data_IF_834519588708
#
_entry.id   IF_834519588708
#
_cell.length_a   1.000
_cell.length_b   1.000
_cell.length_c   1.000
_cell.angle_alpha   90.00
_cell.angle_beta   90.00
_cell.angle_gamma   90.00
#
_symmetry.space_group_name_H-M   'P 1'
#
loop_
_entity.id
_entity.type
_entity.pdbx_description
1 polymer ?
#
# COMPACT_ATOMS: atom_id res chain seq x y z
N UNK A 1 10.22 -49.90 -72.86
CA UNK A 1 9.32 -48.95 -73.75
C UNK A 1 9.54 -47.64 -72.96
N UNK A 2 8.84 -46.85 -73.99
CA UNK A 2 9.00 -45.44 -73.39
C UNK A 2 7.72 -44.21 -73.07
N UNK A 3 7.73 -43.33 -72.59
CA UNK A 3 6.64 -42.54 -72.63
C UNK A 3 6.41 -42.41 -70.81
N UNK A 4 6.73 -41.25 -70.12
CA UNK A 4 6.51 -40.12 -70.13
C UNK A 4 5.36 -39.37 -70.80
N UNK A 5 5.10 -38.38 -70.07
CA UNK A 5 5.53 -37.37 -68.76
C UNK A 5 4.67 -37.39 -67.49
N UNK A 6 4.44 -36.12 -66.43
CA UNK A 6 4.56 -35.01 -66.96
C UNK A 6 3.97 -34.29 -64.84
N UNK A 7 4.49 -32.69 -64.65
CA UNK A 7 4.21 -31.91 -63.47
C UNK A 7 3.16 -32.57 -62.69
N UNK A 8 3.57 -32.08 -61.28
CA UNK A 8 2.74 -31.17 -60.85
C UNK A 8 3.46 -30.58 -59.48
N UNK A 9 3.40 -29.24 -58.90
CA UNK A 9 3.66 -28.47 -57.86
C UNK A 9 2.36 -27.87 -56.97
N UNK A 10 2.41 -28.62 -56.06
CA UNK A 10 1.18 -27.44 -54.69
C UNK A 10 2.46 -27.48 -53.39
N UNK A 11 2.75 -25.56 -54.00
CA UNK A 11 3.16 -25.04 -52.58
C UNK A 11 2.12 -25.26 -51.15
N UNK A 12 2.57 -25.55 -49.95
CA UNK A 12 2.18 -25.68 -48.96
C UNK A 12 3.36 -24.08 -48.22
N UNK A 13 2.32 -23.07 -47.77
CA UNK A 13 3.39 -21.83 -46.90
C UNK A 13 2.24 -21.16 -46.24
N UNK A 14 2.24 -20.51 -45.46
CA UNK A 14 0.78 -20.56 -44.42
C UNK A 14 0.35 -21.77 -43.77
N UNK A 15 0.11 -21.55 -42.58
CA UNK A 15 -0.37 -20.77 -41.80
C UNK A 15 -0.16 -21.19 -40.30
N UNK A 16 1.09 -20.63 -39.86
CA UNK A 16 1.30 -21.05 -38.29
C UNK A 16 2.64 -19.67 -37.63
N UNK A 17 2.00 -18.93 -37.97
CA UNK A 17 2.73 -17.27 -37.72
C UNK A 17 1.98 -16.38 -37.17
N UNK A 18 0.57 -16.24 -37.44
CA UNK A 18 -0.04 -15.17 -37.75
C UNK A 18 -0.83 -15.72 -36.08
N UNK A 19 -1.86 -16.40 -36.01
CA UNK A 19 -2.81 -16.92 -34.79
C UNK A 19 -2.13 -16.47 -33.62
N UNK A 20 -1.25 -16.95 -33.02
CA UNK A 20 -0.86 -16.70 -31.72
C UNK A 20 -0.74 -15.26 -31.44
N UNK A 21 -0.20 -14.17 -32.56
CA UNK A 21 -0.75 -13.07 -32.62
C UNK A 21 -1.73 -12.40 -32.51
N UNK A 22 -2.26 -13.21 -32.98
CA UNK A 22 -4.09 -12.24 -32.98
C UNK A 22 -4.72 -12.86 -31.65
N UNK A 23 -4.55 -14.13 -31.47
CA UNK A 23 -4.75 -14.63 -29.61
C UNK A 23 -4.15 -13.75 -28.68
N UNK A 24 -2.78 -13.23 -28.53
CA UNK A 24 -2.16 -12.33 -27.55
C UNK A 24 -2.81 -10.75 -27.92
N UNK A 25 -3.30 -10.49 -28.82
CA UNK A 25 -3.57 -8.98 -29.20
C UNK A 25 -5.34 -9.39 -28.80
N UNK A 26 -6.32 -10.23 -29.23
CA UNK A 26 -7.25 -9.94 -28.07
C UNK A 26 -7.28 -9.99 -26.78
N UNK A 27 -6.35 -10.97 -25.83
CA UNK A 27 -6.44 -11.05 -24.71
C UNK A 27 -5.97 -10.54 -23.80
N UNK A 28 -4.97 -8.68 -24.89
CA UNK A 28 -4.33 -7.70 -24.11
C UNK A 28 -5.70 -6.80 -24.75
N UNK A 29 -6.33 -6.84 -25.12
CA UNK A 29 -7.69 -5.61 -25.05
C UNK A 29 -8.77 -6.01 -24.58
N UNK A 30 -9.07 -7.57 -24.05
CA UNK A 30 -10.10 -8.15 -22.94
C UNK A 30 -9.58 -7.10 -21.54
N UNK A 31 -8.10 -7.89 -21.62
CA UNK A 31 -7.42 -7.44 -20.66
C UNK A 31 -7.17 -5.85 -19.80
N UNK A 32 -7.28 -4.54 -20.69
CA UNK A 32 -7.52 -3.36 -20.73
C UNK A 32 -8.50 -2.77 -20.78
N UNK A 33 -9.52 -4.09 -21.11
CA UNK A 33 -11.32 -3.73 -20.64
C UNK A 33 -12.07 -3.53 -19.00
N UNK A 34 -11.78 -4.86 -18.99
CA UNK A 34 -11.37 -5.16 -17.69
C UNK A 34 -11.06 -4.21 -16.10
N UNK A 35 -9.49 -3.76 -16.69
CA UNK A 35 -8.91 -2.92 -15.82
C UNK A 35 -9.28 -1.34 -15.90
N UNK A 36 -9.99 -1.20 -16.76
CA UNK A 36 -11.01 0.05 -17.24
C UNK A 36 -12.25 0.40 -16.86
N UNK A 37 -12.48 -1.00 -16.70
CA UNK A 37 -14.45 -0.90 -15.95
C UNK A 37 -14.17 -0.75 -14.82
N UNK A 38 -12.39 -1.70 -13.79
CA UNK A 38 -12.44 -1.61 -12.45
C UNK A 38 -12.16 -0.68 -12.26
N UNK A 39 -11.38 0.34 -13.16
CA UNK A 39 -10.91 1.78 -12.44
C UNK A 39 -12.70 2.61 -12.75
N UNK A 40 -12.95 2.69 -13.30
CA UNK A 40 -14.37 3.38 -13.00
C UNK A 40 -15.47 2.72 -12.53
N UNK A 41 -15.20 2.16 -11.70
CA UNK A 41 -15.95 1.17 -10.46
C UNK A 41 -15.33 1.46 -9.47
N UNK A 42 -14.15 1.85 -9.07
CA UNK A 42 -13.30 2.45 -7.86
C UNK A 42 -13.48 3.44 -7.59
N UNK A 43 -13.72 4.91 -8.88
CA UNK A 43 -13.74 6.31 -8.88
C UNK A 43 -15.28 6.74 -8.32
N UNK A 44 -16.18 5.49 -8.95
CA UNK A 44 -17.64 5.65 -8.62
C UNK A 44 -18.26 5.07 -7.09
N UNK A 45 -17.21 4.70 -6.69
CA UNK A 45 -17.59 4.59 -4.88
C UNK A 45 -17.26 5.62 -4.23
N UNK A 46 -16.12 6.42 -5.21
CA UNK A 46 -15.71 7.60 -4.47
C UNK A 46 -16.86 8.62 -4.21
N UNK A 47 -17.59 8.94 -5.49
CA UNK A 47 -18.63 10.05 -5.05
C UNK A 47 -20.11 9.09 -4.26
N UNK A 48 -20.23 7.84 -4.40
CA UNK A 48 -21.36 7.90 -3.59
C UNK A 48 -21.37 6.77 -2.75
N UNK A 49 -20.53 6.70 -1.99
CA UNK A 49 -19.64 6.42 -0.62
C UNK A 49 -18.42 7.21 -0.33
N UNK A 50 -17.15 7.72 -0.47
CA UNK A 50 -16.51 8.89 0.01
C UNK A 50 -16.62 9.73 1.19
N UNK A 51 -18.32 9.91 1.33
CA UNK A 51 -18.73 10.70 2.51
C UNK A 51 -18.82 9.88 3.99
N UNK A 52 -19.13 8.64 4.28
CA UNK A 52 -18.80 7.44 5.01
C UNK A 52 -17.33 7.45 5.61
N UNK A 53 -17.58 7.05 7.15
CA UNK A 53 -16.19 7.68 8.02
C UNK A 53 -15.44 6.45 7.98
N UNK A 54 -14.55 6.24 8.28
CA UNK A 54 -13.52 5.64 8.41
C UNK A 54 -13.15 5.23 10.33
N UNK A 55 -12.50 4.25 10.46
CA UNK A 55 -11.93 3.01 9.62
C UNK A 55 -13.39 1.63 10.14
N UNK A 56 -13.49 0.83 9.14
CA UNK A 56 -14.26 -0.22 9.14
C UNK A 56 -13.49 -1.56 9.20
N UNK A 57 -14.50 -2.52 9.72
CA UNK A 57 -14.40 -3.84 9.55
C UNK A 57 -14.70 -4.41 8.04
N UNK A 58 -13.17 -5.27 7.32
CA UNK A 58 -13.43 -5.34 5.99
C UNK A 58 -14.07 -7.20 5.86
N UNK A 59 -14.73 -7.21 5.52
CA UNK A 59 -15.39 -8.23 5.20
C UNK A 59 -14.95 -9.14 4.35
N UNK A 60 -13.87 -10.02 3.99
CA UNK A 60 -13.35 -10.53 2.87
C UNK A 60 -14.27 -11.09 2.14
N UNK A 61 -15.11 -12.36 2.82
CA UNK A 61 -16.00 -13.53 2.03
C UNK A 61 -17.12 -12.39 0.80
N UNK A 62 -17.22 -10.87 1.48
CA UNK A 62 -18.08 -9.76 0.69
C UNK A 62 -17.45 -9.10 -0.11
N UNK A 63 -15.92 -8.69 -0.19
CA UNK A 63 -15.47 -8.33 -0.79
C UNK A 63 -15.82 -8.60 -2.44
N UNK A 64 -15.72 -7.44 -3.61
CA UNK A 64 -15.54 -7.03 -4.92
C UNK A 64 -14.20 -7.14 -5.35
N UNK A 65 -14.01 -8.17 -6.50
CA UNK A 65 -12.77 -9.06 -6.50
C UNK A 65 -12.37 -8.12 -8.04
N UNK A 66 -11.38 -6.86 -8.13
CA UNK A 66 -11.47 -6.65 -9.42
C UNK A 66 -9.72 -6.56 -10.08
N UNK A 67 -10.00 -6.51 -11.10
CA UNK A 67 -8.25 -6.64 -12.14
C UNK A 67 -7.75 -4.86 -12.28
N UNK A 68 -6.59 -4.47 -11.64
CA UNK A 68 -6.14 -3.36 -11.92
C UNK A 68 -4.68 -3.59 -12.77
N UNK A 69 -4.24 -2.57 -12.71
CA UNK A 69 -2.50 -2.32 -13.64
C UNK A 69 -1.74 -2.24 -11.63
N UNK A 70 -0.69 -3.08 -11.91
CA UNK A 70 -0.11 -2.86 -10.60
C UNK A 70 0.42 -1.69 -10.07
N UNK A 71 0.57 -1.64 -8.49
CA UNK A 71 0.82 -0.05 -8.24
C UNK A 71 2.60 -0.30 -8.44
N UNK A 72 2.48 0.74 -8.87
CA UNK A 72 4.12 0.98 -8.91
C UNK A 72 4.84 2.10 -8.27
N UNK A 73 5.99 1.49 -7.70
CA UNK A 73 6.80 2.33 -6.31
C UNK A 73 8.06 2.81 -6.78
N UNK A 74 8.33 4.51 -6.61
CA UNK A 74 9.16 4.56 -7.09
C UNK A 74 9.97 5.48 -6.07
N UNK A 75 11.35 5.57 -5.55
CA UNK A 75 12.27 5.99 -4.97
C UNK A 75 12.39 5.60 -3.71
N UNK A 76 11.40 4.35 -3.06
CA UNK A 76 11.62 3.92 -1.92
C UNK A 76 12.53 3.31 -1.31
N UNK A 77 13.29 2.73 -2.71
CA UNK A 77 15.35 1.95 -2.09
C UNK A 77 16.03 3.52 -1.79
N UNK A 78 15.53 4.68 -2.24
CA UNK A 78 16.55 5.68 -1.62
C UNK A 78 16.37 5.65 0.02
N UNK A 79 17.53 5.51 0.38
CA UNK A 79 17.85 6.16 1.69
C UNK A 79 17.39 7.58 2.15
N UNK A 80 16.62 7.87 2.89
CA UNK A 80 16.19 9.09 3.47
C UNK A 80 17.64 9.87 3.85
N UNK A 81 17.91 11.40 4.00
CA UNK A 81 18.39 12.22 3.95
C UNK A 81 18.55 12.90 5.29
N UNK A 82 17.33 12.69 6.11
CA UNK A 82 17.04 13.10 7.71
C UNK A 82 15.28 12.82 7.79
N UNK A 83 15.75 11.87 9.00
CA UNK A 83 14.36 11.24 9.58
C UNK A 83 14.03 11.94 11.15
N UNK A 84 12.52 12.34 11.56
CA UNK A 84 11.89 13.16 12.77
C UNK A 84 10.98 12.40 13.15
N UNK A 85 11.48 11.37 14.35
CA UNK A 85 10.10 10.91 14.70
C UNK A 85 9.71 12.09 15.71
N UNK A 86 8.56 12.11 16.44
CA UNK A 86 7.69 13.01 17.18
C UNK A 86 6.46 12.93 17.98
N UNK A 87 6.28 12.33 19.12
CA UNK A 87 5.25 12.36 19.97
C UNK A 87 4.50 13.92 20.25
N UNK A 88 3.00 13.46 19.35
CA UNK A 88 2.38 14.38 19.37
C UNK A 88 0.99 14.81 20.70
N UNK A 89 1.43 13.81 21.34
CA UNK A 89 0.49 13.25 22.25
C UNK A 89 -0.53 12.68 21.97
N UNK A 90 -0.47 12.20 21.00
CA UNK A 90 -2.34 11.09 20.39
C UNK A 90 -1.18 9.91 19.64
N UNK A 91 -0.11 10.23 18.88
CA UNK A 91 0.30 9.55 17.79
C UNK A 91 2.32 9.43 17.86
N UNK A 92 2.73 8.72 17.87
CA UNK A 92 4.19 8.83 16.67
C UNK A 92 4.16 9.29 15.42
N UNK A 93 4.44 10.53 15.31
CA UNK A 93 4.93 10.81 13.58
C UNK A 93 6.34 10.59 13.65
N UNK A 94 6.33 10.03 11.89
CA UNK A 94 7.28 9.50 11.57
C UNK A 94 7.39 10.78 10.40
N UNK A 95 8.55 11.44 10.24
CA UNK A 95 8.72 12.35 9.11
C UNK A 95 10.16 12.27 8.37
N UNK A 96 10.17 12.47 7.17
CA UNK A 96 11.41 12.28 6.40
C UNK A 96 11.34 13.06 5.36
N UNK A 97 12.78 13.62 5.06
CA UNK A 97 13.54 14.23 3.78
C UNK A 97 14.10 13.23 2.95
N UNK A 98 14.06 13.57 1.58
CA UNK A 98 15.30 12.45 0.99
C UNK A 98 16.36 14.06 0.28
N UNK A 99 17.84 13.86 -0.26
CA UNK A 99 18.22 14.58 -1.69
C UNK A 99 17.30 15.09 -2.45
N UNK A 100 17.08 14.57 -3.40
CA UNK A 100 16.56 13.90 -4.58
C UNK A 100 14.65 14.08 -4.38
N UNK A 101 14.11 13.61 -5.20
CA UNK A 101 12.63 13.19 -5.58
C UNK A 101 12.06 12.35 -3.98
N UNK A 102 11.37 12.97 -3.53
CA UNK A 102 10.66 11.73 -2.59
C UNK A 102 10.28 10.37 -3.22
N UNK A 103 9.75 9.13 -2.40
CA UNK A 103 9.22 8.36 -3.12
C UNK A 103 7.68 8.59 -2.81
N UNK A 104 7.46 8.16 -3.74
CA UNK A 104 6.19 8.18 -4.46
C UNK A 104 5.50 6.96 -4.90
N UNK A 105 4.29 6.94 -5.27
CA UNK A 105 3.44 5.65 -5.77
C UNK A 105 2.91 6.33 -6.84
N UNK A 106 2.39 5.45 -8.00
CA UNK A 106 1.41 5.84 -9.15
C UNK A 106 0.71 4.58 -9.60
N UNK A 107 -0.28 4.33 -10.53
CA UNK A 107 -0.75 3.17 -11.55
C UNK A 107 -1.63 2.32 -10.42
N UNK A 108 -2.42 1.12 -10.84
CA UNK A 108 -3.38 0.89 -9.60
C UNK A 108 -4.33 1.39 -9.72
N UNK A 109 -5.18 1.49 -8.62
CA UNK A 109 -6.18 2.83 -8.41
C UNK A 109 -6.02 4.30 -8.63
N UNK A 110 -4.86 4.53 -8.46
CA UNK A 110 -4.59 5.86 -8.67
C UNK A 110 -4.08 6.85 -9.62
N UNK A 111 -5.00 7.71 -9.97
CA UNK A 111 -5.52 8.86 -11.25
C UNK A 111 -4.00 9.50 -10.49
N UNK A 112 -3.12 9.22 -11.53
CA UNK A 112 -1.85 10.52 -10.99
C UNK A 112 -0.69 10.14 -9.89
N UNK A 113 0.01 10.80 -9.75
CA UNK A 113 1.39 10.63 -8.93
C UNK A 113 1.05 10.92 -7.05
N UNK A 114 0.90 10.18 -6.37
CA UNK A 114 1.15 10.29 -5.18
C UNK A 114 2.48 10.24 -4.29
N UNK A 115 2.98 11.59 -3.29
CA UNK A 115 4.20 11.44 -2.73
C UNK A 115 3.81 11.35 -1.40
N UNK A 116 5.05 10.79 -0.91
CA UNK A 116 5.23 10.30 0.86
C UNK A 116 5.02 11.54 1.57
N UNK A 117 4.61 11.97 2.29
CA UNK A 117 4.20 12.69 3.50
C UNK A 117 4.73 12.14 4.84
N UNK A 118 4.22 11.25 5.49
CA UNK A 118 4.62 10.93 6.72
C UNK A 118 4.28 9.28 7.31
N UNK A 119 4.60 8.67 8.14
CA UNK A 119 3.94 7.92 8.67
C UNK A 119 3.26 8.25 10.06
N UNK A 120 2.42 7.26 10.67
CA UNK A 120 1.52 7.50 12.11
C UNK A 120 1.33 6.15 12.36
N UNK A 121 1.09 5.94 13.91
CA UNK A 121 0.79 4.51 14.16
C UNK A 121 -0.44 4.43 15.13
N UNK A 122 -1.41 3.61 14.98
CA UNK A 122 -1.96 3.29 15.87
C UNK A 122 -1.79 2.18 16.72
N UNK A 123 -1.98 2.12 17.99
CA UNK A 123 -1.65 0.52 18.65
C UNK A 123 -3.29 0.83 19.97
N UNK A 124 -3.08 -0.04 20.80
CA UNK A 124 -4.47 -0.78 21.96
C UNK A 124 -3.82 -1.42 22.61
N UNK A 125 -4.30 -1.57 24.35
CA UNK A 125 -3.89 -1.78 25.13
C UNK A 125 -3.57 -3.13 25.27
N UNK A 126 -3.99 -4.01 24.42
CA UNK A 126 -3.50 -5.82 24.61
C UNK A 126 -3.24 -6.13 22.77
N UNK A 127 -3.11 -6.92 22.90
CA UNK A 127 -2.61 -7.46 21.03
C UNK A 127 -3.71 -7.47 20.33
N UNK A 128 -5.17 -7.59 21.18
CA UNK A 128 -6.30 -8.07 20.07
C UNK A 128 -6.91 -6.52 19.81
N UNK A 129 -6.62 -5.51 20.25
CA UNK A 129 -7.04 -4.41 20.50
C UNK A 129 -6.78 -3.17 19.45
N UNK A 130 -5.83 -3.25 18.52
CA UNK A 130 -4.98 -2.06 18.34
C UNK A 130 -4.65 -1.25 17.19
N UNK A 131 -5.49 -2.38 16.28
CA UNK A 131 -5.49 -1.75 14.50
C UNK A 131 -7.26 -0.80 14.68
N UNK A 132 -6.96 0.16 14.14
CA UNK A 132 -8.58 0.68 13.58
C UNK A 132 -9.00 0.44 12.57
N UNK A 133 -8.81 -0.41 11.80
CA UNK A 133 -9.45 -0.98 10.85
C UNK A 133 -9.57 -2.57 11.29
N UNK A 134 -10.30 -3.14 11.10
CA UNK A 134 -11.03 -4.75 11.28
C UNK A 134 -10.62 -5.70 10.43
N UNK A 135 -10.65 -7.23 10.25
CA UNK A 135 -11.12 -8.04 9.17
C UNK A 135 -11.52 -9.24 9.69
N UNK A 136 -12.76 -9.58 9.60
CA UNK A 136 -13.63 -10.60 9.84
C UNK A 136 -14.05 -10.70 11.32
N UNK A 137 -14.08 -9.00 11.67
CA UNK A 137 -14.27 -8.97 12.99
C UNK A 137 -13.01 -9.06 14.24
N UNK A 138 -11.91 -8.87 13.25
CA UNK A 138 -11.02 -9.64 14.43
C UNK A 138 -10.11 -8.18 14.28
N UNK A 139 -9.25 -7.97 15.15
CA UNK A 139 -8.56 -6.58 15.33
C UNK A 139 -6.84 -7.23 15.47
N UNK A 140 -6.22 -6.04 15.10
CA UNK A 140 -4.54 -6.76 14.99
C UNK A 140 -4.02 -5.77 16.15
N UNK A 141 -2.57 -6.34 16.57
CA UNK A 141 -1.59 -5.52 17.79
C UNK A 141 -1.33 -4.11 17.45
N UNK A 142 -1.64 -3.67 16.32
CA UNK A 142 -0.81 -2.53 15.77
C UNK A 142 -1.61 -1.99 14.30
N UNK A 143 -1.69 -0.94 13.75
CA UNK A 143 -1.69 -0.26 12.38
C UNK A 143 -0.77 1.09 12.08
N UNK A 144 -0.32 1.13 11.08
CA UNK A 144 0.65 1.78 10.57
C UNK A 144 -0.12 2.49 9.48
N UNK A 145 -0.29 3.38 9.10
CA UNK A 145 -0.86 4.57 8.02
C UNK A 145 0.34 5.40 7.30
N UNK A 146 0.51 5.07 5.80
CA UNK A 146 1.57 5.42 5.35
C UNK A 146 0.95 6.85 4.90
N UNK A 147 0.70 7.78 4.97
CA UNK A 147 -0.02 9.13 4.22
C UNK A 147 1.11 9.62 3.53
N UNK A 148 0.11 9.75 2.22
CA UNK A 148 0.62 10.39 0.66
C UNK A 148 -0.38 10.96 -0.45
N UNK A 149 -0.11 12.59 -0.75
CA UNK A 149 -0.47 13.31 -1.41
C UNK A 149 -0.63 13.26 -3.03
N UNK A 150 -1.16 13.61 -3.92
CA UNK A 150 -1.29 13.74 -4.99
C UNK A 150 -0.20 15.26 -5.34
N UNK A 151 0.79 14.80 -6.02
CA UNK A 151 1.41 15.60 -6.50
C UNK A 151 1.58 17.01 -7.03
N UNK A 152 -0.25 16.87 -8.02
CA UNK A 152 -0.85 18.32 -8.57
C UNK A 152 -0.03 19.50 -6.99
N UNK A 153 -0.66 18.91 -6.00
CA UNK A 153 -0.75 20.12 -5.38
C UNK A 153 0.43 20.23 -3.95
N UNK A 154 1.07 21.77 -3.60
CA UNK A 154 2.34 21.89 -2.68
C UNK A 154 2.54 20.72 -2.01
N UNK A 155 1.44 20.73 -0.88
CA UNK A 155 1.67 19.76 0.21
C UNK A 155 0.19 19.19 0.95
N UNK A 156 0.25 18.05 1.94
CA UNK A 156 -0.49 17.44 2.32
C UNK A 156 -1.76 17.97 3.06
N UNK A 157 -1.39 19.48 3.02
CA UNK A 157 -2.05 20.36 3.69
C UNK A 157 -3.69 21.02 2.99
N UNK A 158 -3.01 21.59 1.83
CA UNK A 158 -3.42 22.31 0.42
C UNK A 158 -4.27 20.63 -0.11
N UNK A 159 -3.17 19.76 -0.57
CA UNK A 159 -4.23 18.02 -0.93
C UNK A 159 -5.42 17.50 -0.20
N UNK A 160 -5.49 18.10 1.45
CA UNK A 160 -6.80 18.08 2.36
C UNK A 160 -7.79 18.36 2.29
N UNK A 161 -7.54 19.70 1.49
CA UNK A 161 -9.30 20.16 0.62
C UNK A 161 -9.88 19.56 -0.38
N UNK A 162 -9.17 19.06 -1.23
CA UNK A 162 -9.60 18.12 -2.52
C UNK A 162 -9.84 16.66 -1.80
N UNK A 163 -10.91 15.64 -3.03
CA UNK A 163 -11.51 14.77 -2.60
C UNK A 163 -10.46 13.69 -3.04
N UNK A 164 -9.78 14.03 -4.13
CA UNK A 164 -8.45 13.48 -4.63
C UNK A 164 -7.24 13.29 -3.71
N UNK A 165 -7.19 14.49 -2.67
CA UNK A 165 -5.68 14.79 -2.77
C UNK A 165 -4.81 14.42 -1.72
N UNK A 166 -5.69 12.96 -1.14
CA UNK A 166 -5.06 11.87 -0.51
C UNK A 166 -5.30 10.65 -0.15
N UNK A 167 -3.86 9.94 -0.13
CA UNK A 167 -4.66 8.11 0.00
C UNK A 167 -3.69 8.12 1.24
N UNK A 168 -3.90 6.85 1.64
CA UNK A 168 -3.45 6.04 2.86
C UNK A 168 -3.31 4.74 2.75
N UNK A 169 -1.79 4.50 2.60
CA UNK A 169 -1.89 2.46 2.58
C UNK A 169 -1.69 2.19 4.24
N UNK A 170 -2.34 1.16 4.30
CA UNK A 170 -2.64 0.51 5.64
C UNK A 170 -1.44 -0.57 5.59
N UNK A 171 -0.77 -0.35 6.93
CA UNK A 171 -0.17 -1.73 7.06
C UNK A 171 -0.64 -2.44 8.84
N UNK A 172 -1.03 -3.32 8.71
CA UNK A 172 -1.49 -3.94 10.16
C UNK A 172 -0.29 -4.95 10.37
N UNK A 173 -0.46 -4.56 11.84
CA UNK A 173 1.06 -5.27 12.92
C UNK A 173 0.36 -6.63 13.31
N UNK A 174 1.13 -8.07 13.02
CA UNK A 174 0.67 -9.04 14.16
C UNK A 174 1.77 -9.46 14.93
N UNK A 175 1.62 -9.95 16.43
CA UNK A 175 2.68 -10.24 17.09
C UNK A 175 3.44 -11.58 16.73
N UNK A 176 4.74 -11.28 16.47
CA UNK A 176 5.48 -12.75 16.14
C UNK A 176 6.23 -12.52 17.72
N UNK A 177 7.06 -13.83 18.19
CA UNK A 177 8.47 -13.78 19.16
C UNK A 177 9.13 -12.36 18.81
N UNK A 178 9.42 -12.66 17.75
CA UNK A 178 11.04 -11.82 17.94
C UNK A 178 10.81 -10.28 17.47
N UNK A 179 11.81 -9.14 17.86
CA UNK A 179 11.82 -8.38 17.52
C UNK A 179 11.75 -8.10 16.39
N UNK A 180 11.08 -7.07 15.74
CA UNK A 180 11.01 -6.78 14.25
C UNK A 180 12.21 -5.97 13.89
N UNK A 181 13.56 -5.88 13.45
CA UNK A 181 14.47 -5.76 13.23
C UNK A 181 14.69 -3.88 12.71
N UNK A 182 13.35 -4.17 11.38
CA UNK A 182 13.17 -2.53 10.79
C UNK A 182 12.62 -1.48 11.92
N UNK A 183 11.83 -2.20 12.38
CA UNK A 183 10.87 -1.45 13.08
C UNK A 183 11.85 -0.70 14.78
N UNK A 184 13.91 -1.29 14.44
CA UNK A 184 14.34 -1.51 15.57
C UNK A 184 14.37 0.13 15.41
N UNK A 185 14.79 0.85 14.72
CA UNK A 185 15.48 1.81 14.71
C UNK A 185 14.53 3.27 15.05
N UNK A 186 12.96 3.04 15.23
CA UNK A 186 12.18 3.36 15.43
C UNK A 186 11.92 3.45 17.29
N UNK A 187 11.41 2.11 17.75
CA UNK A 187 11.23 1.94 18.76
C UNK A 187 12.08 2.04 19.99
N UNK A 188 13.64 1.33 19.39
CA UNK A 188 14.45 2.04 20.37
C UNK A 188 14.83 3.49 20.58
N UNK A 189 13.94 4.66 19.92
CA UNK A 189 13.60 6.08 20.18
C UNK A 189 12.76 6.45 20.83
N UNK A 190 11.92 6.08 21.02
CA UNK A 190 10.71 6.14 21.15
C UNK A 190 10.67 6.74 22.85
N UNK A 191 12.03 5.90 23.66
CA UNK A 191 11.96 6.83 24.72
C UNK A 191 12.69 7.77 24.91
N UNK A 192 13.02 8.79 23.88
CA UNK A 192 13.81 9.71 23.50
C UNK A 192 12.91 10.72 23.11
N UNK A 193 11.58 10.18 22.52
CA UNK A 193 10.13 11.38 22.84
C UNK A 193 8.80 10.99 23.98
N UNK A 194 9.42 10.71 24.46
CA UNK A 194 8.40 10.13 26.01
C UNK A 194 6.93 11.19 26.15
N UNK A 195 7.44 12.46 26.03
CA UNK A 195 6.39 13.37 26.26
C UNK A 195 6.24 14.15 25.01
N UNK A 196 4.54 14.40 25.32
CA UNK A 196 3.90 14.99 23.75
C UNK A 196 4.78 16.08 23.52
N UNK A 197 5.04 16.45 22.28
CA UNK A 197 5.89 17.62 21.40
C UNK A 197 7.30 16.92 21.32
N UNK A 198 7.79 16.33 22.23
CA UNK A 198 9.67 15.73 22.02
C UNK A 198 9.15 15.25 20.76
N UNK A 199 10.50 15.26 19.87
CA UNK A 199 10.75 15.44 19.26
C UNK A 199 12.43 14.83 18.54
N UNK A 200 13.06 13.83 17.66
CA UNK A 200 14.08 13.24 17.87
C UNK A 200 14.13 12.91 16.17
N UNK A 201 15.55 13.42 16.42
CA UNK A 201 15.90 12.97 14.47
C UNK A 201 16.68 11.73 14.70
N UNK A 202 16.57 10.90 13.64
CA UNK A 202 17.57 9.57 13.48
C UNK A 202 18.21 9.96 12.77
N UNK A 203 19.35 8.73 12.75
CA UNK A 203 19.87 8.20 11.51
C UNK A 203 19.36 7.60 10.67
N UNK A 204 19.34 7.53 9.32
CA UNK A 204 18.81 6.65 8.57
C UNK A 204 19.88 5.56 8.30
N UNK A 205 19.62 4.67 8.63
CA UNK A 205 20.04 3.27 9.11
C UNK A 205 19.50 2.39 7.31
N UNK A 206 18.65 2.52 7.58
CA UNK A 206 18.03 1.26 6.25
C UNK A 206 17.24 2.35 5.25
N UNK A 207 16.70 1.82 3.88
CA UNK A 207 16.10 2.09 2.99
C UNK A 207 14.74 2.53 3.66
N UNK A 208 14.09 2.77 2.98
CA UNK A 208 12.27 3.11 3.19
C UNK A 208 11.82 2.31 2.93
N UNK A 209 11.90 1.42 1.72
CA UNK A 209 11.26 -0.28 1.11
C UNK A 209 11.26 -0.33 2.47
N UNK A 210 12.10 -1.15 2.75
CA UNK A 210 12.34 -1.85 4.06
C UNK A 210 11.21 -1.49 5.09
N UNK A 211 11.13 -0.34 5.57
CA UNK A 211 9.99 0.12 6.27
C UNK A 211 8.37 -0.26 5.92
N UNK A 212 8.21 -0.07 4.83
CA UNK A 212 7.18 -0.29 4.31
C UNK A 212 6.57 -1.87 3.85
N UNK A 213 7.50 -2.49 3.11
CA UNK A 213 7.12 -3.42 2.08
C UNK A 213 5.68 -2.84 1.22
N UNK A 214 6.54 -2.32 -0.01
CA UNK A 214 5.52 -2.18 -1.13
C UNK A 214 4.84 -3.75 -1.23
N UNK A 215 3.62 -3.17 -1.76
CA UNK A 215 2.48 -4.17 -2.84
C UNK A 215 2.32 -3.60 -3.91
N UNK A 216 2.20 -4.65 -4.87
CA UNK A 216 1.99 -4.12 -6.18
C UNK A 216 0.42 -4.41 -6.46
N UNK A 217 0.16 -5.40 -5.95
CA UNK A 217 -0.70 -6.76 -6.15
C UNK A 217 -1.60 -7.12 -4.87
N UNK A 218 -2.73 -7.92 -4.55
CA UNK A 218 -3.00 -8.01 -3.78
C UNK A 218 -3.38 -7.78 -2.28
N UNK A 219 -4.24 -6.26 -2.68
CA UNK A 219 -4.65 -5.57 -1.29
C UNK A 219 -5.63 -5.37 -1.65
N UNK A 220 -6.39 -4.64 -0.52
CA UNK A 220 -7.78 -4.21 -0.17
C UNK A 220 -8.20 -2.35 -0.74
N UNK A 221 -9.15 -2.09 -1.12
CA UNK A 221 -9.43 -1.13 -2.01
C UNK A 221 -10.85 -0.09 -1.27
N UNK A 222 -10.80 0.84 -0.63
CA UNK A 222 -12.22 1.61 -0.54
C UNK A 222 -11.70 3.43 -0.26
N UNK A 223 -13.01 3.87 -0.60
CA UNK A 223 -13.32 5.35 -0.39
C UNK A 223 -13.59 6.01 1.32
N UNK A 224 -13.17 7.03 1.63
CA UNK A 224 -14.20 7.50 3.08
C UNK A 224 -13.81 8.74 3.00
N UNK A 225 -14.62 9.49 4.32
CA UNK A 225 -14.46 10.62 4.71
C UNK A 225 -13.51 10.31 5.99
N UNK A 226 -12.52 11.11 6.43
CA UNK A 226 -12.00 11.09 7.65
C UNK A 226 -13.05 11.51 8.98
N UNK A 227 -13.29 10.42 9.83
CA UNK A 227 -13.70 11.36 10.99
C UNK A 227 -13.44 12.28 12.12
N UNK A 228 -14.38 13.15 12.11
CA UNK A 228 -13.80 14.50 12.84
C UNK A 228 -13.60 15.48 11.61
N UNK A 229 -13.08 15.38 10.31
CA UNK A 229 -12.75 16.52 9.51
C UNK A 229 -13.99 16.66 8.60
N UNK A 230 -14.59 17.68 8.11
CA UNK A 230 -15.65 18.11 7.33
C UNK A 230 -14.80 17.56 6.09
N UNK A 231 -15.23 16.95 5.12
CA UNK A 231 -14.96 17.01 3.56
C UNK A 231 -13.74 16.67 3.24
N UNK A 232 -12.76 15.70 3.99
CA UNK A 232 -11.93 15.08 3.19
C UNK A 232 -12.04 13.40 2.94
N UNK A 233 -12.33 13.37 1.71
CA UNK A 233 -11.84 12.25 1.68
C UNK A 233 -10.92 11.76 1.28
N UNK A 234 -10.82 10.15 1.79
CA UNK A 234 -9.54 9.54 1.78
C UNK A 234 -9.69 7.99 1.02
N UNK A 235 -8.36 7.60 -0.23
CA UNK A 235 -8.51 6.04 -0.76
C UNK A 235 -7.90 5.22 -0.08
N UNK A 236 -8.21 4.74 0.71
CA UNK A 236 -7.75 3.84 1.76
C UNK A 236 -6.94 2.30 0.55
N UNK A 237 -5.72 2.01 0.86
CA UNK A 237 -5.25 1.13 -0.08
C UNK A 237 -4.59 0.23 1.17
N UNK A 238 -5.11 -1.32 1.45
CA UNK A 238 -4.42 -1.88 2.68
C UNK A 238 -3.67 -3.45 2.22
N UNK A 239 -2.71 -3.20 2.58
CA UNK A 239 -1.89 -4.09 2.48
C UNK A 239 -2.50 -5.78 3.22
N UNK A 240 -2.56 -6.84 2.52
CA UNK A 240 -3.03 -7.79 2.99
C UNK A 240 -2.05 -8.69 3.78
N UNK A 241 -0.39 -8.50 3.47
CA UNK A 241 0.49 -9.16 4.33
C UNK A 241 0.72 -8.05 5.19
N UNK A 242 0.93 -8.75 6.27
CA UNK A 242 0.65 -8.00 8.08
C UNK A 242 2.53 -8.08 8.39
N UNK A 243 2.84 -6.84 8.52
CA UNK A 243 4.55 -6.85 9.56
C UNK A 243 4.19 -7.63 10.70
N UNK A 244 5.50 -7.99 10.91
CA UNK A 244 5.37 -7.96 12.27
C UNK A 244 6.32 -7.48 13.43
N UNK A 245 5.73 -7.72 14.63
CA UNK A 245 5.86 -6.79 15.43
C UNK A 245 6.13 -7.74 17.41
N UNK A 246 7.31 -7.18 17.90
CA UNK A 246 6.88 -7.86 19.10
C UNK A 246 6.10 -7.31 20.22
N UNK A 247 5.73 -8.18 21.60
CA UNK A 247 5.14 -7.72 22.31
C UNK A 247 5.93 -6.46 22.87
N UNK A 248 7.12 -6.73 23.46
CA UNK A 248 8.53 -5.41 23.89
C UNK A 248 8.50 -4.36 22.74
N UNK A 249 7.99 -4.59 21.20
CA UNK A 249 8.31 -3.34 20.92
C UNK A 249 6.46 -2.37 20.89
N UNK A 250 5.74 -3.28 21.11
CA UNK A 250 4.24 -2.62 21.05
C UNK A 250 4.26 -1.80 22.32
N UNK A 251 4.64 -2.52 23.54
CA UNK A 251 4.95 -1.43 24.74
C UNK A 251 5.67 0.16 25.12
N UNK A 252 6.60 -0.33 23.97
CA UNK A 252 7.60 1.09 23.53
C UNK A 252 6.91 2.19 22.97
N UNK A 253 5.54 1.61 22.54
CA UNK A 253 4.59 2.86 21.98
C UNK A 253 3.56 3.36 23.39
N UNK A 254 3.08 2.21 23.99
CA UNK A 254 2.34 2.51 25.21
C UNK A 254 2.79 2.96 26.11
N UNK A 255 3.91 2.73 26.53
CA UNK A 255 4.82 3.66 27.31
C UNK A 255 4.83 5.55 27.49
N UNK A 256 4.54 6.08 25.83
CA UNK A 256 4.54 7.21 25.40
C UNK A 256 4.00 8.07 25.95
N UNK A 257 3.95 9.45 26.60
CA UNK A 257 2.88 10.06 27.66
C UNK A 257 1.97 10.81 26.43
N UNK A 258 0.39 11.44 26.89
CA UNK A 258 0.09 12.51 26.37
C UNK A 258 0.55 14.19 26.79
N UNK A 259 -0.18 15.23 26.72
CA UNK A 259 -0.38 16.20 26.91
C UNK A 259 -0.42 16.85 28.21
N UNK A 260 -1.23 15.66 29.02
CA UNK A 260 -1.49 15.43 30.31
C UNK A 260 -0.26 14.71 31.37
N UNK A 261 0.89 14.22 30.67
CA UNK A 261 1.76 13.44 31.01
C UNK A 261 0.78 12.02 32.04
N UNK A 262 -0.08 11.32 30.80
CA UNK A 262 -0.69 10.18 31.25
C UNK A 262 -0.09 8.93 29.66
N UNK A 263 -0.03 7.68 29.87
CA UNK A 263 0.62 7.01 29.18
C UNK A 263 -0.20 6.71 28.28
N UNK A 264 -0.25 6.39 26.94
CA UNK A 264 -1.48 6.68 25.70
C UNK A 264 -1.15 5.12 26.01
N UNK A 265 -1.88 4.31 26.43
CA UNK A 265 -2.17 2.81 26.36
C UNK A 265 -3.07 2.69 25.06
N UNK A 266 -3.85 3.20 24.00
CA UNK A 266 -4.43 3.09 23.16
C UNK A 266 -4.77 4.46 22.64
N UNK A 267 -4.52 4.55 21.03
CA UNK A 267 -4.67 5.81 20.40
C UNK A 267 -5.74 5.09 19.45
N UNK A 268 -6.12 4.04 19.15
CA UNK A 268 -6.96 3.68 17.75
C UNK A 268 -8.91 4.22 17.79
N UNK A 269 -8.89 4.76 16.73
CA UNK A 269 -10.22 4.93 16.69
C UNK A 269 -11.25 3.86 16.32
N UNK A 270 -12.60 3.55 17.33
CA UNK A 270 -13.72 2.84 17.47
C UNK A 270 -13.82 3.13 15.77
N UNK A 271 -14.76 1.39 15.57
CA UNK A 271 -15.31 1.34 13.81
C UNK A 271 -16.67 2.59 13.57
N UNK A 272 -16.55 3.02 12.13
CA UNK A 272 -17.48 3.94 11.94
C UNK A 272 -18.95 3.15 12.06
N UNK A 273 -19.94 3.91 12.36
CA UNK A 273 -21.31 3.51 12.59
C UNK A 273 -21.49 2.14 11.42
N UNK A 274 -22.05 1.51 11.50
CA UNK A 274 -22.97 0.63 10.70
C UNK A 274 -23.87 1.03 9.70
N UNK A 275 -23.87 0.95 8.23
CA UNK A 275 -24.87 0.91 7.38
C UNK A 275 -26.56 0.54 7.83
N UNK A 276 -27.55 1.10 7.63
CA UNK A 276 -28.59 0.74 7.46
C UNK A 276 -28.52 -0.64 6.32
N UNK A 277 -29.48 -2.07 6.61
CA UNK A 277 -29.04 -2.99 5.93
C UNK A 277 -29.31 -3.51 4.47
N UNK A 278 -30.33 -2.02 4.33
CA UNK A 278 -30.29 -2.29 2.80
C UNK A 278 -29.37 -1.28 1.81
N UNK A 279 -27.95 -1.02 2.66
CA UNK A 279 -27.10 -0.01 1.95
C UNK A 279 -25.52 -1.07 2.49
N UNK A 280 -24.79 -0.84 1.35
CA UNK A 280 -23.38 -1.92 1.65
C UNK A 280 -22.52 -0.92 0.97
N UNK A 281 -21.14 -0.67 1.68
CA UNK A 281 -19.83 -0.25 1.50
C UNK A 281 -19.45 -1.30 0.33
N UNK A 282 -18.79 -0.87 -0.57
CA UNK A 282 -18.24 -1.34 -1.72
C UNK A 282 -16.40 -1.21 -1.14
N UNK A 283 -15.74 -2.53 -1.12
CA UNK A 283 -14.77 -2.91 -0.85
C UNK A 283 -14.09 -3.61 -1.99
N UNK A 284 -12.96 -3.18 -2.39
CA UNK A 284 -12.75 -3.89 -3.41
C UNK A 284 -10.96 -4.67 -3.49
N UNK A 285 -11.29 -5.89 -3.47
CA UNK A 285 -10.23 -6.52 -3.72
C UNK A 285 -9.33 -7.16 -4.89
N UNK A 286 -8.06 -6.18 -4.93
CA UNK A 286 -6.94 -5.82 -6.22
C UNK A 286 -6.60 -7.10 -6.39
N UNK A 287 -6.28 -8.09 -7.57
CA UNK A 287 -5.63 -8.75 -7.69
C UNK A 287 -5.47 -9.77 -6.81
N UNK A 288 -6.37 -10.06 -6.98
CA UNK A 288 -6.48 -11.12 -5.42
C UNK A 288 -5.27 -12.68 -5.65
N UNK A 289 -4.54 -13.06 -4.71
CA UNK A 289 -3.38 -13.72 -5.29
C UNK A 289 -4.29 -15.45 -5.10
N UNK A 290 -4.27 -16.13 -5.27
CA UNK A 290 -4.84 -17.80 -5.85
C UNK A 290 -4.79 -18.03 -4.22
N UNK A 291 -3.79 -17.95 -3.38
CA UNK A 291 -3.99 -17.84 -2.03
C UNK A 291 -5.14 -17.44 -1.18
N UNK A 292 -6.37 -17.19 -1.46
CA UNK A 292 -7.63 -16.61 -1.78
C UNK A 292 -8.34 -17.95 -0.34
N UNK A 293 -6.97 -18.29 0.77
CA UNK A 293 -7.60 -19.14 1.83
C UNK A 293 -7.86 -18.34 2.72
N UNK A 294 -8.80 -18.84 3.88
CA UNK A 294 -9.53 -17.97 4.83
C UNK A 294 -8.90 -17.79 5.73
N UNK A 295 -7.24 -17.97 5.84
CA UNK A 295 -6.52 -17.73 7.17
C UNK A 295 -5.96 -16.28 7.01
N UNK A 296 -6.78 -15.56 7.82
CA UNK A 296 -6.20 -14.27 8.52
C UNK A 296 -4.79 -14.10 8.08
N UNK A 297 -4.44 -13.03 7.15
CA UNK A 297 -3.29 -12.81 7.42
C UNK A 297 -1.82 -13.30 7.84
N UNK A 298 -1.74 -14.07 6.95
CA UNK A 298 -0.25 -14.77 7.76
C UNK A 298 0.82 -13.91 8.00
N UNK A 299 1.61 -14.01 8.69
CA UNK A 299 2.98 -13.63 8.89
C UNK A 299 3.60 -14.29 7.81
N UNK A 300 4.23 -14.24 6.70
CA UNK A 300 4.99 -15.13 5.60
C UNK A 300 6.43 -14.42 6.21
N UNK A 301 7.12 -15.64 6.29
CA UNK A 301 8.22 -15.77 7.23
C UNK A 301 9.20 -15.45 5.78
N UNK A 302 9.46 -14.68 5.32
CA UNK A 302 10.79 -14.46 4.47
C UNK A 302 12.06 -14.05 4.66
N UNK A 303 13.01 -14.21 4.34
CA UNK A 303 14.25 -13.31 4.60
C UNK A 303 14.20 -12.24 3.52
N UNK A 304 14.99 -11.18 4.15
CA UNK A 304 15.00 -10.32 3.26
C UNK A 304 15.29 -10.05 1.96
N UNK A 305 14.49 -9.80 0.77
CA UNK A 305 14.17 -10.20 -0.20
C UNK A 305 15.57 -10.54 -1.32
N UNK A 306 15.90 -11.63 -1.53
CA UNK A 306 16.81 -12.39 -2.21
C UNK A 306 16.42 -12.21 -3.98
N UNK A 307 17.19 -10.16 -3.92
CA UNK A 307 16.43 -10.28 -5.46
C UNK A 307 17.81 -11.37 -6.18
N UNK A 308 16.77 -11.73 -7.16
CA UNK A 308 17.60 -12.90 -7.89
C UNK A 308 18.33 -11.69 -9.44
N UNK A 309 19.89 -12.02 -9.20
CA UNK A 309 20.60 -11.46 -10.16
C UNK A 309 20.06 -10.89 -11.46
N UNK A 310 18.80 -11.66 -12.11
CA UNK A 310 18.05 -11.31 -13.09
C UNK A 310 17.42 -9.96 -12.85
N UNK A 311 16.74 -9.86 -11.36
CA UNK A 311 16.13 -8.79 -11.12
C UNK A 311 17.31 -7.90 -10.86
N UNK A 312 18.21 -7.79 -10.22
CA UNK A 312 19.20 -6.56 -10.23
C UNK A 312 19.55 -6.29 -11.65
N UNK A 313 20.13 -7.27 -12.39
CA UNK A 313 20.18 -6.78 -13.94
C UNK A 313 19.37 -5.68 -14.46
N UNK A 314 17.82 -6.46 -13.98
CA UNK A 314 16.32 -5.48 -14.73
C UNK A 314 16.54 -4.04 -14.34
N UNK A 315 16.70 -4.18 -12.95
CA UNK A 315 16.87 -2.95 -12.36
C UNK A 315 17.84 -1.83 -12.53
N UNK A 316 18.84 -2.28 -13.04
CA UNK A 316 20.33 -1.43 -13.47
C UNK A 316 19.96 -1.17 -14.92
N UNK A 317 19.08 -2.25 -15.81
CA UNK A 317 19.45 -1.56 -17.44
C UNK A 317 17.99 -0.75 -17.35
N UNK A 318 17.18 -1.03 -16.91
CA UNK A 318 16.21 0.09 -16.57
C UNK A 318 16.54 1.51 -16.18
N UNK A 319 17.38 1.40 -15.38
CA UNK A 319 18.44 2.79 -15.13
C UNK A 319 19.13 3.57 -15.74
N UNK A 320 20.13 2.48 -16.76
CA UNK A 320 20.83 3.34 -18.06
C UNK A 320 19.85 3.77 -18.91
N UNK A 321 19.18 2.66 -19.04
CA UNK A 321 17.93 3.67 -19.96
C UNK A 321 17.34 4.67 -19.76
N UNK A 322 16.90 4.83 -18.66
CA UNK A 322 16.60 6.09 -18.04
C UNK A 322 17.31 7.33 -18.07
N UNK A 323 18.49 6.96 -18.07
CA UNK A 323 19.61 7.60 -17.95
C UNK A 323 19.97 8.24 -19.31
N UNK A 324 20.01 7.72 -20.12
CA UNK A 324 20.54 7.68 -21.38
C UNK A 324 19.30 8.31 -21.88
N UNK A 325 18.14 7.95 -21.94
CA UNK A 325 16.77 8.70 -22.57
C UNK A 325 16.77 10.28 -21.77
N UNK A 326 17.90 11.12 -21.09
CA UNK A 326 17.71 11.97 -20.65
C UNK A 326 19.15 12.85 -21.34
N UNK A 327 19.85 12.23 -22.09
CA UNK A 327 21.55 12.89 -22.49
C UNK A 327 20.94 13.13 -24.05
N UNK A 328 19.84 13.41 -24.76
CA UNK A 328 19.38 13.49 -25.70
C UNK A 328 18.77 14.83 -25.98
#
# INVERSE_FOLDING_TARGET
MSEEFEDDKSANSGEEGDVEFEEEEEEEEDLENDCELSMKAVQLASEQEGHLESPINLDISKMIRISLTPIMWYNHEKLPKKIKLTNTGHTVIYSAKWQDERPYISDGPLFGKYVFSQLHFHWGETEMVGSEHHVDGSCMAMEMHAVHFKADYMNQEEASRFNDGVIILVYFFKLQPEDNEMFKNITSSLSLIEKAGDSKHLNPRYPFVELLRPFSEDYFVYWSNLTGKTSQRVLWLLCREPLGISHEQVLKFQGLLDRQGVPIMHNCRPLAKALPSNERRRVFHVNPSGVCAYTLMQLISRDPPAYTVNQIEEMVRNYDEFVNTKTQ
#
